data_IF_438009256337
#
_entry.id   IF_438009256337
#
_cell.length_a   1.000
_cell.length_b   1.000
_cell.length_c   1.000
_cell.angle_alpha   90.00
_cell.angle_beta   90.00
_cell.angle_gamma   90.00
#
_symmetry.space_group_name_H-M   'P 1'
#
loop_
_entity.id
_entity.type
_entity.pdbx_description
1 polymer ?
#
# COMPACT_ATOMS: atom_id res chain seq x y z
N UNK A 1 21.96 -13.21 -13.60
CA UNK A 1 21.27 -12.60 -14.38
C UNK A 1 20.10 -11.56 -13.58
N UNK A 2 20.65 -10.38 -13.76
CA UNK A 2 19.89 -9.53 -12.70
C UNK A 2 18.40 -9.13 -13.26
N UNK A 3 17.30 -9.90 -12.57
CA UNK A 3 16.07 -9.14 -12.63
C UNK A 3 15.58 -7.38 -12.28
N UNK A 4 15.18 -6.99 -13.36
CA UNK A 4 15.13 -5.31 -12.89
C UNK A 4 14.06 -5.47 -11.70
N UNK A 5 13.83 -4.12 -11.39
CA UNK A 5 13.01 -3.72 -10.18
C UNK A 5 11.84 -3.45 -10.65
N UNK A 6 10.29 -4.48 -10.01
CA UNK A 6 9.20 -3.85 -10.50
C UNK A 6 8.76 -2.69 -10.59
N UNK A 7 8.34 -2.10 -11.67
CA UNK A 7 8.12 -0.67 -11.50
C UNK A 7 7.20 0.15 -9.85
N UNK A 8 6.34 -1.19 -9.45
CA UNK A 8 5.51 -0.31 -8.08
C UNK A 8 6.57 -0.69 -7.68
N UNK A 9 7.81 -1.01 -6.82
CA UNK A 9 8.35 -1.09 -5.76
C UNK A 9 9.23 0.35 -5.99
N UNK A 10 9.71 0.83 -7.27
CA UNK A 10 10.70 1.81 -7.58
C UNK A 10 9.45 2.83 -7.86
N UNK A 11 8.06 3.34 -8.14
CA UNK A 11 7.34 4.53 -7.75
C UNK A 11 7.23 4.33 -6.21
N UNK A 12 7.18 3.15 -5.66
CA UNK A 12 6.89 3.30 -3.99
C UNK A 12 8.05 4.08 -3.40
N UNK A 13 9.14 4.12 -3.69
CA UNK A 13 10.14 4.71 -3.34
C UNK A 13 10.63 5.40 -3.97
N UNK A 14 10.09 6.00 -5.01
CA UNK A 14 9.95 7.48 -5.58
C UNK A 14 8.96 8.24 -4.39
N UNK A 15 7.97 7.57 -4.15
CA UNK A 15 6.56 8.02 -3.55
C UNK A 15 6.97 8.05 -2.04
N UNK A 16 7.62 7.73 -1.40
CA UNK A 16 8.16 7.67 -0.01
C UNK A 16 9.42 8.59 -0.13
N UNK A 17 10.35 8.94 -0.76
CA UNK A 17 11.45 9.75 -1.01
C UNK A 17 11.06 10.80 -1.39
N UNK A 18 9.98 10.88 -1.97
CA UNK A 18 9.30 12.49 -1.88
C UNK A 18 8.77 12.81 -0.72
N UNK A 19 8.11 11.88 -0.22
CA UNK A 19 7.45 12.35 1.05
C UNK A 19 8.07 12.37 2.49
N UNK A 20 9.12 12.31 2.09
CA UNK A 20 10.27 12.88 3.30
C UNK A 20 11.26 10.93 4.34
N UNK A 21 11.05 10.28 3.50
CA UNK A 21 11.02 8.85 4.26
C UNK A 21 11.97 8.17 3.62
N UNK A 22 13.70 7.74 4.31
CA UNK A 22 14.11 6.70 3.59
C UNK A 22 14.06 5.25 3.32
N UNK A 23 13.19 5.19 4.78
CA UNK A 23 12.89 3.51 4.54
C UNK A 23 11.40 3.21 4.61
N UNK A 24 10.88 2.61 3.55
CA UNK A 24 9.74 1.83 2.89
C UNK A 24 9.83 -0.26 3.55
N UNK A 25 8.95 -0.48 4.30
CA UNK A 25 8.45 -1.55 4.33
C UNK A 25 7.55 -2.47 3.10
N UNK A 26 7.46 -3.69 2.17
CA UNK A 26 6.38 -3.78 1.44
C UNK A 26 6.92 -5.29 1.65
N UNK A 27 5.99 -6.19 1.96
CA UNK A 27 5.98 -7.61 2.08
C UNK A 27 6.33 -8.65 0.73
N UNK A 28 5.85 -8.09 -0.31
CA UNK A 28 6.94 -8.71 -1.41
C UNK A 28 8.53 -8.94 -1.34
N UNK A 29 8.90 -7.84 -0.50
CA UNK A 29 10.56 -7.43 -0.87
C UNK A 29 11.36 -7.64 0.27
N UNK A 30 10.63 -7.56 1.38
CA UNK A 30 10.74 -7.55 3.07
C UNK A 30 10.49 -8.94 4.05
N UNK A 31 9.73 -9.42 3.16
CA UNK A 31 9.61 -11.65 3.87
C UNK A 31 10.15 -12.46 2.65
N UNK A 32 10.93 -13.19 3.40
CA UNK A 32 11.41 -14.37 3.01
C UNK A 32 10.29 -15.46 2.83
N UNK A 33 10.00 -15.50 1.82
CA UNK A 33 8.55 -16.46 1.44
C UNK A 33 9.02 -17.75 1.70
N UNK A 34 10.00 -18.19 1.16
CA UNK A 34 10.32 -19.39 1.30
C UNK A 34 10.92 -20.06 2.41
N UNK A 35 11.02 -19.06 3.61
CA UNK A 35 11.15 -19.21 5.02
C UNK A 35 10.03 -19.51 5.73
N UNK A 36 9.75 -20.35 6.29
CA UNK A 36 8.52 -20.93 6.71
C UNK A 36 8.57 -20.04 8.44
N UNK A 37 9.45 -20.26 9.02
CA UNK A 37 9.94 -19.42 10.47
C UNK A 37 9.54 -18.24 10.41
N UNK A 38 10.13 -17.51 9.21
CA UNK A 38 10.19 -15.86 8.95
C UNK A 38 8.70 -15.35 8.57
N UNK A 39 8.19 -16.28 7.83
CA UNK A 39 6.90 -16.13 7.22
C UNK A 39 5.72 -16.17 8.52
N UNK A 40 6.14 -17.14 9.36
CA UNK A 40 5.17 -17.09 10.45
C UNK A 40 5.19 -15.93 11.04
N UNK A 41 6.59 -15.33 11.57
CA UNK A 41 6.51 -14.53 12.42
C UNK A 41 6.26 -13.03 12.23
N UNK A 42 6.39 -12.91 10.64
CA UNK A 42 6.12 -11.77 9.63
C UNK A 42 4.59 -11.83 9.84
N UNK A 43 3.87 -12.41 9.30
CA UNK A 43 1.97 -12.77 9.64
C UNK A 43 1.56 -12.31 10.75
N UNK A 44 2.66 -12.54 11.94
CA UNK A 44 1.99 -12.54 13.24
C UNK A 44 2.61 -10.99 13.44
N UNK A 45 3.50 -10.22 12.75
CA UNK A 45 4.36 -9.02 13.77
C UNK A 45 3.86 -7.80 12.23
N UNK A 46 3.14 -8.11 11.37
CA UNK A 46 2.65 -7.26 9.94
C UNK A 46 1.57 -5.73 10.56
N UNK A 47 1.05 -6.25 11.67
CA UNK A 47 -0.35 -5.32 12.29
C UNK A 47 0.35 -4.76 13.14
N UNK A 48 1.50 -4.96 13.82
CA UNK A 48 2.60 -4.19 14.93
C UNK A 48 3.18 -3.24 14.01
N UNK A 49 3.71 -3.75 12.99
CA UNK A 49 4.40 -2.85 11.75
C UNK A 49 3.65 -1.48 11.09
N UNK A 50 2.88 -1.71 10.62
CA UNK A 50 1.47 -0.98 10.27
C UNK A 50 1.54 -0.28 11.17
N UNK A 51 0.67 -0.46 12.22
CA UNK A 51 0.81 0.45 13.87
C UNK A 51 1.86 1.47 14.09
N UNK A 52 3.26 1.04 14.09
CA UNK A 52 4.79 1.54 14.09
C UNK A 52 4.89 2.36 13.03
N UNK A 53 4.84 2.08 11.90
CA UNK A 53 4.95 2.79 10.45
C UNK A 53 4.05 4.42 11.01
N UNK A 54 5.41 5.18 10.13
CA UNK A 54 5.25 6.81 10.43
C UNK A 54 3.66 6.73 9.20
N UNK A 55 3.73 6.64 8.30
CA UNK A 55 2.47 6.47 7.30
C UNK A 55 2.50 5.03 6.49
N UNK A 56 1.71 4.70 6.22
CA UNK A 56 0.96 3.86 5.51
C UNK A 56 0.27 4.42 3.90
N UNK A 57 0.59 3.48 2.64
CA UNK A 57 0.40 3.78 1.44
C UNK A 57 -0.34 3.05 1.38
N UNK A 58 -1.51 2.40 0.66
CA UNK A 58 -2.71 1.98 -0.05
C UNK A 58 -2.67 2.22 -1.62
N UNK A 59 -1.86 1.66 -2.42
CA UNK A 59 -1.66 1.74 -3.96
C UNK A 59 -3.16 0.94 -4.56
N UNK A 60 -4.57 1.83 -5.00
CA UNK A 60 -5.41 1.28 -5.55
C UNK A 60 -5.08 1.24 -6.86
N UNK A 61 -4.08 0.35 -7.60
CA UNK A 61 -4.23 0.37 -8.86
C UNK A 61 -5.06 0.52 -10.20
N UNK A 62 -6.33 0.10 -9.37
CA UNK A 62 -7.23 0.32 -10.63
C UNK A 62 -8.61 1.37 -10.28
N UNK A 63 -7.88 2.75 -9.44
CA UNK A 63 -8.21 3.57 -9.47
C UNK A 63 -8.09 4.60 -10.22
N UNK A 64 -8.75 5.42 -10.88
CA UNK A 64 -7.91 6.81 -11.65
C UNK A 64 -7.91 8.08 -10.67
N UNK A 65 -7.25 9.18 -10.69
CA UNK A 65 -6.48 10.13 -10.15
C UNK A 65 -7.88 11.44 -9.87
N UNK A 66 -7.92 12.19 -8.93
CA UNK A 66 -8.56 12.81 -9.08
C UNK A 66 -9.38 13.53 -9.80
N UNK A 67 -8.49 14.67 -10.97
CA UNK A 67 -9.11 14.97 -12.02
C UNK A 67 -9.79 13.92 -13.17
N UNK A 68 -9.77 13.19 -12.81
CA UNK A 68 -10.32 12.04 -14.12
C UNK A 68 -11.53 11.39 -13.19
N UNK A 69 -11.84 11.05 -11.94
CA UNK A 69 -12.71 10.93 -11.79
C UNK A 69 -13.13 10.75 -9.88
N UNK A 70 -14.32 11.90 -9.31
CA UNK A 70 -14.96 11.91 -8.08
C UNK A 70 -14.78 10.33 -7.39
N UNK A 71 -14.45 10.29 -6.44
CA UNK A 71 -14.31 9.32 -5.45
C UNK A 71 -15.46 8.90 -4.80
N UNK A 72 -16.36 9.98 -4.31
CA UNK A 72 -17.63 10.11 -3.86
C UNK A 72 -18.45 10.16 -4.14
N UNK A 73 -18.72 9.76 -5.53
CA UNK A 73 -19.81 9.38 -6.78
C UNK A 73 -20.15 7.92 -5.95
N UNK A 74 -21.49 7.66 -5.64
CA UNK A 74 -21.69 6.34 -5.36
C UNK A 74 -21.14 5.08 -6.11
N UNK A 75 -21.07 5.46 -7.45
CA UNK A 75 -20.34 4.58 -8.52
C UNK A 75 -18.86 4.43 -9.39
N UNK A 76 -17.99 4.94 -8.21
CA UNK A 76 -16.57 5.76 -8.62
C UNK A 76 -15.45 4.54 -8.45
N UNK A 77 -14.94 4.23 -9.03
CA UNK A 77 -14.11 3.31 -9.14
C UNK A 77 -13.18 2.91 -7.58
N UNK A 78 -13.26 4.19 -7.09
CA UNK A 78 -12.78 4.08 -5.57
C UNK A 78 -13.25 3.07 -4.93
N UNK A 79 -15.21 3.53 -4.55
CA UNK A 79 -15.58 2.57 -4.46
C UNK A 79 -16.09 1.29 -4.27
N UNK A 80 -15.61 0.79 -5.70
CA UNK A 80 -15.27 -0.68 -6.17
C UNK A 80 -14.34 -1.19 -5.64
N UNK A 81 -12.91 -0.76 -5.77
CA UNK A 81 -11.67 -1.16 -6.05
C UNK A 81 -11.60 -2.65 -5.61
N UNK A 82 -10.63 -2.78 -6.01
CA UNK A 82 -10.21 -4.43 -5.88
C UNK A 82 -9.73 -4.44 -4.53
N UNK A 83 -8.82 -3.12 -3.91
CA UNK A 83 -8.68 -3.43 -2.83
C UNK A 83 -9.12 -3.74 -1.46
N UNK A 84 -10.45 -3.12 -1.36
CA UNK A 84 -11.06 -3.69 -0.59
C UNK A 84 -12.21 -5.01 -0.54
N UNK A 85 -11.37 -5.69 -1.35
CA UNK A 85 -12.09 -7.26 -1.64
C UNK A 85 -10.80 -8.44 -0.90
N UNK A 86 -9.85 -7.43 -0.34
CA UNK A 86 -8.35 -8.77 -0.17
C UNK A 86 -8.65 -9.31 1.32
N UNK A 87 -8.30 -10.11 1.59
CA UNK A 87 -8.54 -10.93 2.96
C UNK A 87 -7.51 -10.20 3.93
N UNK A 88 -6.51 -8.80 3.10
CA UNK A 88 -5.19 -8.42 4.41
C UNK A 88 -6.04 -7.01 4.66
N UNK A 89 -7.30 -6.56 3.92
CA UNK A 89 -7.24 -5.02 3.72
C UNK A 89 -7.49 -4.37 5.23
N UNK A 90 -8.37 -5.19 5.75
CA UNK A 90 -9.25 -4.53 7.19
C UNK A 90 -7.46 -4.06 7.89
N UNK A 91 -6.89 -5.08 8.42
CA UNK A 91 -5.58 -4.84 8.72
C UNK A 91 -4.89 -4.08 8.43
N UNK A 92 -4.79 -3.69 6.91
CA UNK A 92 -3.93 -2.51 6.84
C UNK A 92 -4.63 -1.50 6.62
N UNK A 93 -6.05 -1.29 6.76
CA UNK A 93 -6.79 0.11 7.15
C UNK A 93 -6.87 0.21 8.73
N UNK A 94 -7.31 -0.75 9.45
CA UNK A 94 -6.98 -0.10 11.40
C UNK A 94 -6.16 -0.29 11.65
N UNK A 95 -5.04 -1.00 11.22
CA UNK A 95 -3.98 -0.98 12.40
C UNK A 95 -2.92 0.69 12.56
N UNK A 96 -3.13 0.96 11.29
CA UNK A 96 -2.19 2.86 11.48
C UNK A 96 -3.62 4.04 11.63
N UNK A 97 -3.32 4.72 12.33
CA UNK A 97 -4.17 6.33 12.28
C UNK A 97 -4.56 6.67 10.89
N UNK A 98 -3.34 6.67 10.10
CA UNK A 98 -3.24 7.24 9.33
C UNK A 98 -2.86 6.84 7.36
N UNK A 99 -4.03 6.36 6.80
CA UNK A 99 -3.56 5.56 6.19
C UNK A 99 -3.74 6.18 4.50
N UNK A 100 -2.38 6.62 3.46
CA UNK A 100 -3.04 7.70 2.02
C UNK A 100 -3.11 6.58 0.96
N UNK A 101 -4.76 6.66 0.46
CA UNK A 101 -4.96 6.15 -0.41
C UNK A 101 -4.25 6.93 -1.64
N UNK A 102 -3.74 6.22 -2.69
CA UNK A 102 -3.04 6.50 -4.05
C UNK A 102 -3.83 6.14 -5.23
N UNK A 103 -3.98 6.89 -6.31
CA UNK A 103 -4.37 6.30 -7.37
C UNK A 103 -3.57 5.49 -8.31
N UNK A 104 -4.11 4.80 -9.27
CA UNK A 104 -2.87 4.32 -10.51
C UNK A 104 -1.56 4.87 -10.46
N UNK A 105 -1.66 6.29 -10.53
CA UNK A 105 -1.00 7.38 -11.03
C UNK A 105 0.13 8.02 -10.31
N UNK A 106 -0.52 7.00 -8.74
CA UNK A 106 0.73 7.82 -7.43
C UNK A 106 0.11 9.01 -6.86
N UNK A 107 -0.83 9.15 -7.64
CA UNK A 107 -1.37 10.72 -6.83
C UNK A 107 -2.39 9.96 -5.47
N UNK A 108 -1.83 11.51 -4.58
CA UNK A 108 -3.53 11.02 -3.55
C UNK A 108 -4.58 11.27 -3.65
N UNK A 109 -5.14 10.66 -3.40
CA UNK A 109 -6.82 10.62 -3.48
C UNK A 109 -7.16 10.89 -2.28
N UNK A 110 -7.32 10.36 -1.49
CA UNK A 110 -7.49 10.88 0.49
C UNK A 110 -6.89 10.35 1.06
N UNK A 111 -7.14 10.38 2.69
CA UNK A 111 -6.39 10.02 3.95
C UNK A 111 -7.56 8.70 4.79
N UNK A 112 -7.45 8.05 5.44
CA UNK A 112 -8.73 7.90 6.29
C UNK A 112 -7.79 8.02 8.02
#
# INVERSE_FOLDING_TARGET
MFRPLSPKIRNACAKARHDGFHWLWVDTCCIDKTNSSELSEAINSMYTWYQHATMCYALLHDVPNLKDEDPRKPASAFRRSKWFKRGWTLQELIAHPTVIFLSKDWEAIGAK
#
